data_IF_754156437491
#
_entry.id   IF_754156437491
#
_cell.length_a   1.000
_cell.length_b   1.000
_cell.length_c   1.000
_cell.angle_alpha   90.00
_cell.angle_beta   90.00
_cell.angle_gamma   90.00
#
_symmetry.space_group_name_H-M   'P 1'
#
loop_
_entity.id
_entity.type
_entity.pdbx_description
1 polymer ?
#
# COMPACT_ATOMS: atom_id res chain seq x y z
N UNK A 1 34.56 -20.19 1.76
CA UNK A 1 34.64 -19.09 1.32
C UNK A 1 33.50 -18.06 0.76
N UNK A 2 32.09 -17.80 1.61
CA UNK A 2 31.43 -16.76 1.36
C UNK A 2 31.29 -15.70 1.70
N UNK A 3 32.17 -14.99 3.03
CA UNK A 3 31.62 -14.27 3.75
C UNK A 3 32.15 -12.79 3.17
N UNK A 4 32.88 -12.56 2.06
CA UNK A 4 33.52 -11.41 1.81
C UNK A 4 32.52 -10.92 1.05
N UNK A 5 31.09 -11.61 0.09
CA UNK A 5 30.33 -11.21 -0.74
C UNK A 5 29.25 -10.65 -0.17
N UNK A 6 28.53 -11.15 1.23
CA UNK A 6 27.80 -10.60 1.62
C UNK A 6 28.30 -9.12 2.32
N UNK A 7 28.69 -8.79 3.18
CA UNK A 7 28.98 -7.58 3.74
C UNK A 7 28.92 -6.47 1.97
N UNK A 8 29.45 -7.16 1.19
CA UNK A 8 29.16 -5.70 -0.03
C UNK A 8 27.84 -5.41 -0.96
N UNK A 9 27.11 -6.33 -0.31
CA UNK A 9 25.46 -6.34 -0.69
C UNK A 9 24.63 -5.86 0.72
N UNK A 10 24.93 -6.01 1.83
CA UNK A 10 24.16 -5.31 2.75
C UNK A 10 24.83 -3.85 3.32
N UNK A 11 25.87 -3.97 2.94
CA UNK A 11 26.31 -2.63 3.04
C UNK A 11 25.95 -1.81 2.22
N UNK A 12 25.28 -1.76 1.08
CA UNK A 12 25.11 -1.11 -0.37
C UNK A 12 23.89 -0.45 0.31
N UNK A 13 22.99 -1.38 0.54
CA UNK A 13 21.25 -1.47 1.18
C UNK A 13 21.71 -0.26 2.18
N UNK A 14 22.31 -0.78 3.66
CA UNK A 14 22.49 -0.27 4.29
C UNK A 14 22.37 1.27 4.51
N UNK A 15 23.81 1.62 3.02
CA UNK A 15 24.34 3.21 3.09
C UNK A 15 22.96 3.91 2.40
N UNK A 16 21.78 2.70 1.82
CA UNK A 16 21.48 3.77 0.74
C UNK A 16 19.72 4.07 2.37
N UNK A 17 19.80 3.20 3.09
CA UNK A 17 18.79 3.58 4.23
C UNK A 17 19.47 4.49 4.95
N UNK A 18 20.36 4.65 5.10
CA UNK A 18 21.31 5.68 6.35
C UNK A 18 20.84 7.01 5.33
N UNK A 19 21.45 7.06 3.94
CA UNK A 19 21.10 8.03 3.21
C UNK A 19 19.81 8.72 3.15
N UNK A 20 18.59 7.78 3.08
CA UNK A 20 17.03 8.35 3.09
C UNK A 20 17.05 9.00 4.71
N UNK A 21 17.36 8.28 5.54
CA UNK A 21 17.33 8.68 7.02
C UNK A 21 17.80 9.65 7.59
N UNK A 22 19.12 10.17 7.01
CA UNK A 22 19.84 11.64 7.15
C UNK A 22 19.03 12.45 6.46
N UNK A 23 18.32 12.11 4.97
CA UNK A 23 18.06 13.91 4.40
C UNK A 23 16.13 13.39 4.64
N UNK A 24 15.93 12.40 5.43
CA UNK A 24 14.55 12.84 6.18
C UNK A 24 14.69 13.23 7.40
N UNK A 25 15.21 12.91 8.14
CA UNK A 25 16.24 13.89 9.38
C UNK A 25 16.48 14.96 9.51
N UNK A 26 17.21 15.22 8.57
CA UNK A 26 17.68 16.56 8.45
C UNK A 26 15.89 17.88 8.00
N UNK A 27 15.64 17.52 7.33
CA UNK A 27 14.44 17.39 6.68
C UNK A 27 13.08 18.28 7.87
N UNK A 28 12.95 17.17 8.50
CA UNK A 28 12.14 17.39 9.68
C UNK A 28 13.29 18.42 10.93
N UNK A 29 14.36 18.42 10.90
CA UNK A 29 14.75 19.50 11.98
C UNK A 29 14.92 21.12 11.26
N UNK A 30 15.04 20.47 10.07
CA UNK A 30 14.50 22.10 9.21
C UNK A 30 13.44 22.84 9.10
N UNK A 31 12.44 21.97 9.11
CA UNK A 31 10.61 22.19 9.81
C UNK A 31 10.93 22.68 11.18
N UNK A 32 11.31 22.16 11.98
CA UNK A 32 11.67 22.20 13.42
C UNK A 32 11.87 24.01 14.08
N UNK A 33 13.22 24.08 12.96
CA UNK A 33 13.94 25.27 12.89
C UNK A 33 13.14 26.20 12.29
N UNK A 34 11.90 26.44 11.73
CA UNK A 34 11.10 27.72 11.20
C UNK A 34 10.78 26.74 9.34
N UNK A 35 11.88 26.16 9.00
CA UNK A 35 11.88 25.93 7.90
C UNK A 35 10.56 25.46 7.09
N UNK A 36 10.01 25.90 6.00
CA UNK A 36 8.48 25.52 5.37
C UNK A 36 8.39 25.10 4.23
N UNK A 37 10.16 24.96 3.54
CA UNK A 37 10.09 24.17 2.42
C UNK A 37 9.71 22.62 2.36
N UNK A 38 9.14 22.15 1.27
CA UNK A 38 8.50 21.19 1.34
C UNK A 38 7.45 20.65 2.32
N UNK A 39 6.94 21.26 3.57
CA UNK A 39 5.80 20.85 4.53
C UNK A 39 4.91 21.75 3.75
N UNK A 40 3.61 20.87 4.16
CA UNK A 40 2.10 21.02 3.83
C UNK A 40 1.09 21.47 5.15
N UNK A 41 0.80 22.26 4.93
CA UNK A 41 -0.76 22.37 6.17
C UNK A 41 -1.94 21.78 5.74
N UNK A 42 -2.10 21.14 4.50
CA UNK A 42 -3.58 21.41 4.11
C UNK A 42 -4.54 19.59 4.92
N UNK A 43 -5.86 21.33 5.23
CA UNK A 43 -6.67 19.67 5.21
C UNK A 43 -7.04 19.07 3.72
N UNK A 44 -7.38 17.94 3.66
CA UNK A 44 -7.28 16.75 2.37
C UNK A 44 -8.21 16.90 1.66
N UNK A 45 -9.48 17.90 2.15
CA UNK A 45 -10.88 18.09 1.83
C UNK A 45 -11.03 19.28 0.85
N UNK A 46 -10.07 20.48 1.54
CA UNK A 46 -9.94 21.36 0.95
C UNK A 46 -8.61 22.14 0.63
N UNK A 47 -8.18 21.95 -0.33
CA UNK A 47 -6.95 22.34 -1.33
C UNK A 47 -6.82 23.38 -1.33
N UNK A 48 -6.70 24.71 -0.55
CA UNK A 48 -6.13 26.26 -0.38
C UNK A 48 -4.52 26.45 -0.91
N UNK A 49 -4.87 27.05 -2.10
CA UNK A 49 -3.11 27.27 -2.39
C UNK A 49 -2.36 26.08 -2.42
N UNK A 50 -2.78 24.90 -3.64
CA UNK A 50 -1.93 23.55 -3.03
C UNK A 50 -0.55 23.70 -4.03
N UNK A 51 -0.22 24.62 -4.46
CA UNK A 51 1.36 25.29 -4.73
C UNK A 51 2.18 25.89 -3.73
N UNK A 52 1.71 26.45 -2.95
CA UNK A 52 2.43 27.25 -1.87
C UNK A 52 2.89 25.93 -0.11
N UNK A 53 1.92 25.03 -0.61
CA UNK A 53 1.96 24.30 0.90
C UNK A 53 0.96 24.84 1.63
N UNK A 54 -0.40 25.36 1.29
CA UNK A 54 -1.22 24.96 2.10
C UNK A 54 -1.34 25.99 3.16
N UNK A 55 -0.96 26.75 3.29
CA UNK A 55 -0.73 27.84 4.57
C UNK A 55 0.47 27.24 5.51
N UNK A 56 1.23 26.32 5.08
CA UNK A 56 2.64 25.63 5.90
C UNK A 56 3.36 26.96 6.46
N UNK A 57 3.24 28.59 6.01
CA UNK A 57 3.51 29.38 6.35
C UNK A 57 3.05 30.06 7.43
N UNK A 58 1.89 29.85 7.60
CA UNK A 58 1.00 30.03 9.07
C UNK A 58 1.02 29.14 9.97
N UNK A 59 1.57 28.12 10.35
CA UNK A 59 2.21 27.29 10.80
C UNK A 59 3.46 27.62 11.70
N UNK A 60 2.52 28.02 13.04
CA UNK A 60 3.68 28.71 14.39
C UNK A 60 4.53 27.33 14.81
N UNK A 61 3.34 26.31 15.45
CA UNK A 61 3.99 25.43 16.08
C UNK A 61 4.21 23.89 15.39
N UNK A 62 5.33 23.20 14.89
CA UNK A 62 4.95 21.81 14.41
C UNK A 62 4.25 20.65 15.16
N UNK A 63 3.42 20.19 14.51
CA UNK A 63 2.09 18.71 15.51
C UNK A 63 3.85 17.92 15.49
N UNK A 64 3.52 17.33 16.89
CA UNK A 64 4.22 16.21 17.18
C UNK A 64 4.75 14.79 15.89
N UNK A 65 3.90 14.62 15.13
CA UNK A 65 4.26 13.22 14.13
C UNK A 65 5.13 14.13 13.06
N UNK A 66 4.74 14.69 12.40
CA UNK A 66 5.74 15.81 11.29
C UNK A 66 7.02 16.12 11.83
N UNK A 67 6.85 16.56 13.05
CA UNK A 67 8.31 16.83 13.59
C UNK A 67 8.80 16.07 14.38
N UNK A 68 9.31 16.17 15.67
CA UNK A 68 9.79 15.25 16.61
C UNK A 68 9.71 14.09 16.76
N UNK A 69 8.32 13.83 16.58
CA UNK A 69 8.10 12.28 16.39
C UNK A 69 8.85 11.45 15.53
N UNK A 70 8.98 12.33 13.98
CA UNK A 70 9.62 11.75 12.96
C UNK A 70 11.27 11.49 12.85
N UNK A 71 11.53 12.39 13.80
CA UNK A 71 13.12 12.24 13.90
C UNK A 71 13.46 11.22 15.11
N UNK A 72 12.51 10.90 16.00
CA UNK A 72 12.21 9.52 16.92
C UNK A 72 12.34 8.45 16.32
N UNK A 73 11.44 8.37 15.06
CA UNK A 73 11.70 7.17 14.25
C UNK A 73 12.94 7.21 13.47
N UNK A 74 13.24 8.35 12.98
CA UNK A 74 14.34 8.63 12.07
C UNK A 74 15.77 7.06 12.91
N UNK A 75 15.85 7.86 14.54
CA UNK A 75 16.70 7.16 15.28
C UNK A 75 16.79 5.95 15.34
N UNK A 76 15.71 4.96 16.02
CA UNK A 76 15.16 4.10 15.87
C UNK A 76 15.43 3.25 14.28
N UNK A 77 14.75 4.09 13.90
CA UNK A 77 15.39 2.69 12.09
C UNK A 77 16.98 3.08 12.16
N UNK A 78 17.60 3.89 12.32
CA UNK A 78 18.96 4.10 12.64
C UNK A 78 19.72 3.12 13.46
N UNK A 79 19.00 3.00 14.71
CA UNK A 79 19.72 1.78 15.26
C UNK A 79 19.45 0.49 14.94
N UNK A 80 18.40 0.17 14.17
CA UNK A 80 17.85 -0.78 13.94
C UNK A 80 18.99 -0.95 12.23
N UNK A 81 19.10 -0.77 11.57
CA UNK A 81 19.93 -0.54 10.28
C UNK A 81 21.40 -0.86 11.08
N UNK A 82 21.67 -0.29 12.07
CA UNK A 82 23.69 -0.31 12.48
C UNK A 82 23.19 -2.04 13.20
N UNK A 83 21.91 -2.42 14.13
CA UNK A 83 21.58 -3.82 14.00
C UNK A 83 22.06 -4.78 13.10
N UNK A 84 21.20 -4.44 12.18
CA UNK A 84 21.26 -5.30 11.20
C UNK A 84 22.73 -5.29 10.64
N UNK A 85 23.37 -4.64 10.57
CA UNK A 85 24.37 -4.66 9.82
C UNK A 85 25.75 -5.59 10.95
N UNK A 86 25.08 -5.49 12.19
CA UNK A 86 26.13 -6.59 13.24
C UNK A 86 25.50 -7.79 13.25
N UNK A 87 24.50 -7.75 13.47
CA UNK A 87 23.81 -9.20 13.56
C UNK A 87 22.79 -9.55 12.22
N UNK A 88 23.37 -9.90 11.33
CA UNK A 88 22.63 -10.42 10.48
C UNK A 88 22.25 -11.99 10.44
N UNK A 89 20.56 -11.65 10.46
CA UNK A 89 19.46 -13.04 10.58
C UNK A 89 18.37 -12.84 10.67
N UNK A 90 17.05 -13.66 11.06
CA UNK A 90 15.89 -13.61 10.98
C UNK A 90 15.26 -12.58 12.01
N UNK A 91 15.99 -11.76 13.25
CA UNK A 91 15.36 -11.00 13.57
C UNK A 91 15.86 -10.02 12.76
N UNK A 92 16.79 -9.34 12.63
CA UNK A 92 17.78 -8.57 11.80
C UNK A 92 16.21 -8.18 10.89
N UNK A 93 16.38 -9.03 9.72
CA UNK A 93 15.63 -9.16 8.77
C UNK A 93 13.68 -8.73 8.84
N UNK A 94 13.37 -9.42 9.90
CA UNK A 94 12.18 -9.47 10.27
C UNK A 94 12.22 -7.66 10.84
N UNK A 95 12.61 -7.31 12.15
CA UNK A 95 12.66 -6.32 12.05
C UNK A 95 13.08 -4.61 11.11
N UNK A 96 13.59 -5.17 10.03
CA UNK A 96 14.06 -4.49 8.37
C UNK A 96 12.52 -4.42 7.85
N UNK A 97 11.94 -5.69 7.51
CA UNK A 97 10.50 -6.13 6.97
C UNK A 97 9.61 -5.31 7.74
N UNK A 98 9.03 -4.91 9.21
CA UNK A 98 8.21 -4.67 10.06
C UNK A 98 8.54 -2.79 9.87
N UNK A 99 9.92 -2.23 9.60
CA UNK A 99 10.16 -0.95 9.21
C UNK A 99 9.45 -0.85 7.88
N UNK A 100 9.86 -1.56 7.02
CA UNK A 100 9.54 -0.99 5.08
C UNK A 100 7.99 -1.23 5.82
N UNK A 101 7.59 -2.11 6.41
CA UNK A 101 5.65 -2.21 6.23
C UNK A 101 4.87 -0.96 6.81
N UNK A 102 5.50 -0.78 7.75
CA UNK A 102 5.29 0.48 8.58
C UNK A 102 5.58 2.16 7.47
N UNK A 103 6.48 2.09 7.33
CA UNK A 103 7.00 3.39 6.06
C UNK A 103 6.24 3.08 4.98
N UNK A 104 5.39 1.80 4.22
CA UNK A 104 4.47 2.41 3.17
C UNK A 104 2.90 2.23 3.80
N UNK A 105 3.01 1.78 5.41
CA UNK A 105 1.69 1.87 5.99
C UNK A 105 1.42 3.19 6.31
N UNK A 106 2.54 4.76 6.45
CA UNK A 106 2.81 5.63 6.81
C UNK A 106 2.45 7.08 5.48
N UNK A 107 3.27 5.53 4.02
CA UNK A 107 2.82 7.09 3.03
C UNK A 107 1.39 6.64 2.55
N UNK A 108 0.42 5.62 3.20
CA UNK A 108 -0.93 5.98 2.98
C UNK A 108 -1.07 5.45 1.64
N UNK A 109 -0.73 4.68 1.19
CA UNK A 109 -0.53 4.14 -0.77
C UNK A 109 -1.88 4.07 -1.21
N UNK A 110 -2.96 4.63 -0.86
CA UNK A 110 -4.49 4.68 -1.47
C UNK A 110 -4.64 6.14 -1.67
N UNK A 111 -4.26 7.02 -0.71
CA UNK A 111 -4.17 8.12 -0.71
C UNK A 111 -3.10 8.57 -2.79
N UNK A 112 -1.81 7.37 -2.57
CA UNK A 112 -1.67 7.70 -3.96
C UNK A 112 -2.00 7.34 -5.12
N UNK A 113 -2.71 6.69 -4.83
CA UNK A 113 -3.48 5.46 -5.79
C UNK A 113 -4.03 6.52 -6.28
N UNK A 114 -5.36 7.62 -5.78
CA UNK A 114 -6.22 8.00 -6.22
C UNK A 114 -5.58 9.55 -6.52
N UNK A 115 -4.71 10.11 -5.68
CA UNK A 115 -4.32 11.48 -6.04
C UNK A 115 -3.44 11.54 -7.48
N UNK A 116 -2.39 10.62 -7.55
CA UNK A 116 -1.81 10.30 -8.81
C UNK A 116 -2.19 10.61 -10.04
N UNK A 117 -3.81 9.94 -10.40
CA UNK A 117 -4.02 9.63 -11.55
C UNK A 117 -5.15 11.20 -11.40
N UNK A 118 -5.55 11.37 -10.53
CA UNK A 118 -6.45 12.88 -10.38
C UNK A 118 -5.50 13.99 -10.54
N UNK A 119 -4.22 14.64 -10.38
CA UNK A 119 -3.39 15.27 -10.30
C UNK A 119 -2.54 15.21 -11.89
N UNK A 120 -2.63 14.11 -12.48
CA UNK A 120 -2.40 13.50 -13.86
C UNK A 120 -3.51 13.87 -14.97
N UNK A 121 -4.89 13.65 -14.63
CA UNK A 121 -6.35 14.48 -15.31
C UNK A 121 -6.08 15.85 -15.20
N UNK A 122 -5.11 16.52 -14.34
CA UNK A 122 -5.57 17.91 -14.15
C UNK A 122 -5.95 18.50 -12.78
N UNK A 123 -6.53 17.58 -11.89
CA UNK A 123 -6.82 18.22 -10.71
C UNK A 123 -5.61 18.98 -10.00
N UNK A 124 -6.18 20.01 -9.19
CA UNK A 124 -5.33 20.97 -8.43
C UNK A 124 -5.01 19.76 -7.43
N UNK A 125 -3.43 18.98 -7.28
CA UNK A 125 -3.22 18.35 -5.94
C UNK A 125 -1.85 19.26 -5.15
N UNK A 126 -1.49 18.65 -4.07
CA UNK A 126 -0.66 19.38 -3.28
C UNK A 126 0.92 18.16 -3.59
N UNK A 127 1.71 18.60 -4.44
CA UNK A 127 2.58 17.93 -4.91
C UNK A 127 3.97 17.68 -3.75
N UNK A 128 3.44 18.34 -2.39
CA UNK A 128 4.23 18.20 -1.70
C UNK A 128 3.89 17.16 -0.83
N UNK A 129 2.98 16.99 -0.60
CA UNK A 129 2.33 15.87 -0.22
C UNK A 129 2.28 14.18 -0.82
N UNK A 130 2.39 14.57 -1.83
CA UNK A 130 2.61 13.06 -3.03
C UNK A 130 4.34 13.03 -2.48
N UNK A 131 5.25 14.00 -2.75
CA UNK A 131 6.53 14.07 -2.88
C UNK A 131 6.60 13.38 -1.56
N UNK A 132 6.14 13.39 0.36
CA UNK A 132 6.50 12.96 0.84
C UNK A 132 6.18 11.90 1.03
N UNK A 133 5.22 11.29 0.49
CA UNK A 133 4.91 10.04 0.10
C UNK A 133 5.23 9.12 -0.14
N UNK A 134 6.10 9.75 -1.21
CA UNK A 134 6.66 8.70 -1.83
C UNK A 134 8.11 8.59 -1.43
N UNK A 135 8.26 9.70 -0.71
CA UNK A 135 9.54 9.52 -0.37
C UNK A 135 9.34 8.46 1.07
N UNK A 136 8.38 7.89 1.71
CA UNK A 136 7.97 6.99 2.75
C UNK A 136 8.08 5.96 1.66
N UNK A 137 7.49 5.73 0.74
CA UNK A 137 7.43 4.75 -0.11
C UNK A 137 8.87 4.08 -0.31
N UNK A 138 9.60 5.45 -0.70
CA UNK A 138 11.08 4.65 -1.37
C UNK A 138 11.92 3.93 0.02
N UNK A 139 11.90 4.85 1.30
CA UNK A 139 12.32 4.04 2.57
C UNK A 139 11.71 2.60 2.28
N UNK A 140 10.27 2.73 2.41
CA UNK A 140 9.99 0.92 2.43
C UNK A 140 10.65 -0.56 1.58
N UNK A 141 10.71 0.38 0.05
CA UNK A 141 11.53 -0.36 -0.55
C UNK A 141 13.11 0.06 -0.42
N UNK A 142 13.34 0.46 0.58
CA UNK A 142 14.96 0.63 0.91
C UNK A 142 14.92 -0.62 2.19
N UNK A 143 14.18 -0.37 3.25
CA UNK A 143 14.63 -1.70 4.85
C UNK A 143 13.85 -2.71 3.90
N UNK A 144 12.93 -2.82 2.65
CA UNK A 144 12.54 -3.76 2.38
C UNK A 144 13.73 -5.18 1.49
N UNK A 145 14.90 -4.36 0.86
CA UNK A 145 16.31 -4.38 -0.01
C UNK A 145 17.34 -4.62 1.71
N UNK A 146 17.11 -4.29 2.15
CA UNK A 146 18.20 -4.45 3.66
C UNK A 146 17.67 -5.52 4.10
N UNK A 147 16.51 -6.11 4.23
CA UNK A 147 15.73 -7.05 5.19
C UNK A 147 16.40 -8.32 4.29
N UNK A 148 15.77 -8.30 2.85
CA UNK A 148 16.53 -9.25 1.74
C UNK A 148 17.90 -9.36 2.16
N UNK A 149 18.54 -8.27 2.03
CA UNK A 149 20.10 -8.56 2.38
C UNK A 149 20.92 -8.96 3.64
N UNK A 150 19.92 -9.06 4.61
CA UNK A 150 20.31 -9.50 5.89
C UNK A 150 19.37 -10.62 6.66
N UNK A 151 18.79 -10.63 5.78
CA UNK A 151 17.83 -12.46 6.20
C UNK A 151 18.65 -13.70 5.58
N UNK A 152 17.87 -14.78 5.81
CA UNK A 152 18.97 -16.00 5.29
C UNK A 152 18.39 -15.96 4.46
N UNK A 153 19.64 -17.02 3.53
CA UNK A 153 19.57 -16.93 1.93
C UNK A 153 18.41 -17.89 1.73
N UNK A 154 17.67 -17.91 1.65
CA UNK A 154 16.68 -18.64 0.53
C UNK A 154 17.25 -19.38 -0.73
N UNK A 155 17.64 -20.73 -1.17
CA UNK A 155 17.95 -21.81 -2.07
C UNK A 155 16.82 -20.99 -3.24
N UNK A 156 17.93 -20.62 -4.22
CA UNK A 156 16.95 -21.01 -5.75
C UNK A 156 15.90 -22.07 -5.38
N UNK A 157 14.29 -22.19 -5.39
CA UNK A 157 13.33 -23.14 -5.48
C UNK A 157 13.82 -23.67 -6.78
N UNK A 158 14.01 -25.17 -7.10
CA UNK A 158 13.50 -25.41 -8.40
C UNK A 158 12.27 -25.08 -9.40
N UNK A 159 12.70 -24.90 -10.92
CA UNK A 159 12.13 -24.04 -11.37
C UNK A 159 10.39 -24.75 -11.44
N UNK A 160 9.70 -24.50 -11.19
CA UNK A 160 8.13 -25.21 -12.08
C UNK A 160 6.86 -24.45 -11.11
N UNK A 161 5.91 -24.52 -11.79
CA UNK A 161 4.44 -24.38 -11.03
C UNK A 161 4.43 -25.05 -9.91
N UNK A 162 4.06 -24.50 -9.03
CA UNK A 162 3.50 -24.98 -7.82
C UNK A 162 2.31 -24.64 -7.51
N UNK A 163 1.26 -25.21 -7.11
CA UNK A 163 -0.29 -25.43 -6.93
C UNK A 163 -0.28 -24.55 -5.57
N UNK A 164 -0.99 -23.65 -5.32
CA UNK A 164 -1.39 -23.14 -3.72
C UNK A 164 -2.71 -23.71 -3.06
N UNK A 165 -2.59 -23.98 -1.97
CA UNK A 165 -3.50 -24.83 -1.30
C UNK A 165 -5.13 -24.26 -1.43
N UNK A 166 -6.14 -25.06 -1.18
CA UNK A 166 -7.48 -24.79 -1.82
C UNK A 166 -7.84 -23.81 -1.02
N UNK A 167 -7.87 -23.25 -0.07
CA UNK A 167 -8.22 -22.20 0.91
C UNK A 167 -7.58 -21.20 0.32
N UNK A 168 -6.40 -20.88 -0.35
CA UNK A 168 -6.05 -19.52 -0.79
C UNK A 168 -7.08 -19.45 -2.30
N UNK A 169 -7.30 -20.27 -3.04
CA UNK A 169 -8.02 -20.27 -4.48
C UNK A 169 -9.68 -19.71 -4.03
N UNK A 170 -10.07 -20.13 -2.62
CA UNK A 170 -11.68 -19.50 -2.66
C UNK A 170 -11.46 -18.21 -1.81
N UNK A 171 -10.39 -17.36 -1.45
CA UNK A 171 -10.17 -16.41 -1.04
C UNK A 171 -9.66 -15.79 -2.36
N UNK A 172 -8.80 -15.84 -3.26
CA UNK A 172 -8.60 -15.41 -4.30
C UNK A 172 -9.97 -15.04 -5.12
N UNK A 173 -11.39 -16.29 -5.47
CA UNK A 173 -12.70 -16.09 -5.87
C UNK A 173 -13.18 -14.46 -5.09
N UNK A 174 -12.89 -14.63 -3.67
CA UNK A 174 -13.77 -13.78 -2.44
C UNK A 174 -12.78 -12.21 -3.22
N UNK A 175 -11.90 -12.53 -3.67
CA UNK A 175 -11.02 -11.13 -3.62
C UNK A 175 -11.47 -10.53 -5.01
N UNK A 176 -11.76 -11.87 -6.39
CA UNK A 176 -12.53 -11.11 -7.32
C UNK A 176 -13.76 -10.71 -7.25
N UNK A 177 -14.69 -11.49 -6.55
CA UNK A 177 -16.22 -10.99 -6.10
C UNK A 177 -16.54 -9.94 -5.88
N UNK A 178 -15.53 -9.67 -4.46
CA UNK A 178 -15.92 -8.24 -3.65
C UNK A 178 -15.75 -7.17 -4.58
N UNK A 179 -15.28 -6.55 -5.23
CA UNK A 179 -14.79 -5.47 -6.17
C UNK A 179 -15.71 -5.94 -7.09
N UNK A 180 -16.29 -7.01 -8.01
CA UNK A 180 -17.80 -6.89 -8.80
C UNK A 180 -18.99 -6.52 -7.81
N UNK A 181 -19.14 -7.22 -7.60
CA UNK A 181 -20.76 -7.02 -6.40
C UNK A 181 -20.93 -6.39 -5.60
N UNK A 182 -19.82 -6.08 -4.66
CA UNK A 182 -19.66 -4.82 -3.74
C UNK A 182 -19.81 -3.50 -4.27
N UNK A 183 -18.63 -3.42 -5.57
CA UNK A 183 -18.16 -2.04 -6.06
C UNK A 183 -18.93 -1.90 -7.47
N UNK A 184 -18.47 -2.44 -8.05
CA UNK A 184 -18.94 -2.33 -9.89
C UNK A 184 -20.24 -2.42 -10.03
N UNK A 185 -21.01 -3.01 -9.65
CA UNK A 185 -22.55 -3.28 -9.84
C UNK A 185 -23.30 -1.92 -9.15
N UNK A 186 -23.09 -1.57 -7.71
CA UNK A 186 -23.53 -0.26 -7.11
C UNK A 186 -23.30 0.91 -8.06
N UNK A 187 -21.92 1.28 -8.26
CA UNK A 187 -21.67 2.14 -8.92
C UNK A 187 -21.91 1.65 -10.78
N UNK A 188 -22.44 0.99 -11.03
CA UNK A 188 -23.13 0.79 -12.27
C UNK A 188 -23.86 0.87 -12.29
N UNK A 189 -25.00 0.78 -11.81
CA UNK A 189 -26.51 1.31 -11.39
C UNK A 189 -26.43 2.70 -11.46
N UNK A 190 -25.58 3.31 -10.75
CA UNK A 190 -25.43 4.94 -10.41
C UNK A 190 -25.12 5.20 -11.82
N UNK A 191 -24.32 4.92 -12.65
CA UNK A 191 -23.99 5.28 -13.84
C UNK A 191 -24.95 5.47 -15.26
N UNK A 192 -25.73 4.14 -14.32
CA UNK A 192 -27.49 4.15 -14.84
C UNK A 192 -28.59 4.52 -14.74
N UNK A 193 -28.30 5.70 -14.37
CA UNK A 193 -29.60 6.87 -13.44
C UNK A 193 -30.87 6.04 -12.34
N UNK A 194 -30.17 4.83 -11.55
CA UNK A 194 -30.51 3.80 -10.86
C UNK A 194 -29.82 4.42 -9.41
N UNK A 195 -30.60 5.57 -8.09
CA UNK A 195 -29.93 5.01 -7.21
C UNK A 195 -30.24 4.61 -6.14
N UNK A 196 -29.00 2.68 -6.73
CA UNK A 196 -29.33 1.87 -5.59
C UNK A 196 -28.43 2.39 -4.53
N UNK A 197 -29.50 2.18 -3.43
CA UNK A 197 -28.93 2.53 -1.52
C UNK A 197 -28.26 3.90 -1.25
N UNK A 198 -29.06 4.96 -2.70
CA UNK A 198 -28.60 6.09 -1.71
C UNK A 198 -30.15 6.92 -2.59
N UNK A 199 -29.89 8.55 -1.63
CA UNK A 199 -30.75 9.58 -2.41
C UNK A 199 -30.88 9.93 -3.92
N UNK A 200 -31.69 10.16 -4.37
CA UNK A 200 -32.36 10.96 -5.50
C UNK A 200 -30.97 11.93 -5.64
N UNK A 201 -30.89 12.54 -4.72
CA UNK A 201 -29.83 13.88 -4.46
C UNK A 201 -28.79 13.66 -4.58
N UNK A 202 -28.11 12.97 -3.90
CA UNK A 202 -26.80 11.96 -3.67
C UNK A 202 -26.20 11.60 -5.15
N UNK A 203 -27.42 10.49 -5.73
CA UNK A 203 -26.90 10.28 -7.53
C UNK A 203 -26.50 12.05 -8.01
N UNK A 204 -27.64 12.71 -8.00
CA UNK A 204 -27.64 14.01 -8.97
C UNK A 204 -26.17 14.60 -8.70
N UNK A 205 -25.66 14.65 -7.31
CA UNK A 205 -24.73 15.66 -6.83
C UNK A 205 -23.82 14.18 -7.48
N UNK A 206 -23.69 13.01 -7.78
CA UNK A 206 -22.23 12.48 -8.33
C UNK A 206 -22.10 12.83 -9.50
N UNK A 207 -23.51 13.01 -9.99
CA UNK A 207 -23.23 13.06 -11.50
C UNK A 207 -23.13 14.74 -12.17
N UNK A 208 -23.28 15.78 -11.08
CA UNK A 208 -22.77 16.86 -11.34
C UNK A 208 -21.03 16.85 -10.90
N UNK A 209 -20.27 16.34 -10.09
CA UNK A 209 -19.20 16.21 -9.52
C UNK A 209 -18.10 15.40 -10.48
N UNK A 210 -18.91 14.17 -10.80
CA UNK A 210 -18.14 13.04 -11.70
C UNK A 210 -18.49 13.39 -13.08
N UNK A 211 -17.61 13.17 -13.67
CA UNK A 211 -17.50 13.07 -15.32
C UNK A 211 -17.66 11.53 -15.80
N UNK A 212 -18.51 11.63 -16.71
CA UNK A 212 -18.79 10.34 -17.28
C UNK A 212 -17.69 9.40 -17.72
N UNK A 213 -16.90 9.57 -18.06
CA UNK A 213 -15.33 9.05 -18.54
C UNK A 213 -14.71 8.25 -16.65
N UNK A 214 -14.84 9.51 -15.78
CA UNK A 214 -14.10 9.04 -14.29
C UNK A 214 -15.04 8.06 -14.00
N UNK A 215 -16.48 7.95 -13.99
CA UNK A 215 -17.85 7.08 -13.43
C UNK A 215 -17.29 5.77 -14.74
N UNK A 216 -17.22 5.76 -15.85
CA UNK A 216 -16.80 4.66 -16.38
C UNK A 216 -15.44 3.85 -15.86
N UNK A 217 -14.33 4.96 -15.53
CA UNK A 217 -13.23 4.03 -14.85
C UNK A 217 -13.22 3.66 -13.65
N UNK A 218 -14.05 4.24 -12.31
CA UNK A 218 -14.13 4.08 -11.66
C UNK A 218 -15.06 2.88 -11.27
N UNK A 219 -16.14 2.08 -12.03
CA UNK A 219 -16.80 1.03 -12.04
C UNK A 219 -16.01 0.02 -12.80
N UNK A 220 -14.96 -0.50 -13.53
CA UNK A 220 -14.37 -0.94 -14.14
C UNK A 220 -13.07 -1.71 -13.89
N UNK A 221 -12.45 -0.74 -13.01
CA UNK A 221 -10.83 -0.66 -12.94
C UNK A 221 -10.76 -1.63 -11.77
N UNK A 222 -11.67 -1.60 -10.67
CA UNK A 222 -11.74 -2.68 -9.86
C UNK A 222 -11.84 -4.20 -9.46
N UNK A 223 -12.65 -4.28 -11.07
CA UNK A 223 -13.14 -5.57 -10.80
C UNK A 223 -12.06 -6.55 -11.75
N UNK A 224 -11.45 -5.35 -12.79
CA UNK A 224 -10.13 -6.17 -13.94
C UNK A 224 -9.19 -6.05 -12.49
N UNK A 225 -9.01 -5.06 -11.46
CA UNK A 225 -7.72 -5.36 -10.56
C UNK A 225 -7.98 -6.45 -9.85
N UNK A 226 -9.24 -7.11 -9.30
CA UNK A 226 -9.74 -8.20 -8.40
C UNK A 226 -9.35 -9.55 -10.20
N UNK A 227 -9.63 -9.58 -10.82
CA UNK A 227 -9.40 -10.44 -11.91
C UNK A 227 -7.83 -10.93 -11.83
N UNK A 228 -7.09 -9.80 -11.73
CA UNK A 228 -5.12 -10.26 -11.87
C UNK A 228 -5.09 -10.42 -10.51
N UNK A 229 -6.11 -11.19 -9.49
CA UNK A 229 -5.80 -11.36 -8.49
C UNK A 229 -5.39 -12.72 -8.76
N UNK A 230 -6.79 -13.19 -9.74
CA UNK A 230 -6.64 -14.95 -9.74
C UNK A 230 -4.92 -15.45 -10.50
N UNK A 231 -4.12 -14.75 -10.61
CA UNK A 231 -2.56 -14.63 -10.99
C UNK A 231 -1.81 -15.55 -9.88
N UNK A 232 -2.38 -15.14 -8.83
CA UNK A 232 -1.79 -15.29 -7.09
C UNK A 232 -2.16 -16.94 -7.03
N UNK A 233 -3.25 -17.13 -8.02
CA UNK A 233 -4.02 -18.57 -7.64
C UNK A 233 -3.70 -19.61 -9.11
N UNK A 234 -3.19 -19.03 -10.21
CA UNK A 234 -3.27 -19.85 -11.62
C UNK A 234 -1.86 -19.39 -11.80
N UNK A 235 -1.34 -20.28 -12.90
CA UNK A 235 0.20 -20.66 -13.68
C UNK A 235 0.66 -19.33 -14.10
N UNK A 236 -0.08 -18.30 -14.43
CA UNK A 236 0.28 -17.04 -15.15
C UNK A 236 0.82 -16.22 -13.97
N UNK A 237 0.90 -16.24 -12.40
CA UNK A 237 1.36 -15.71 -11.57
C UNK A 237 2.77 -16.00 -11.52
N UNK A 238 2.69 -17.32 -11.50
CA UNK A 238 4.11 -17.94 -11.45
C UNK A 238 4.88 -18.17 -12.68
N UNK A 239 4.53 -18.52 -13.56
CA UNK A 239 5.05 -18.36 -15.10
C UNK A 239 4.39 -17.30 -15.97
N UNK A 240 5.58 -16.54 -17.09
CA UNK A 240 5.16 -15.94 -17.45
C UNK A 240 4.30 -16.57 -18.94
N UNK A 241 2.98 -16.20 -19.22
CA UNK A 241 2.49 -16.88 -20.47
C UNK A 241 3.44 -16.81 -21.82
N UNK A 242 3.13 -17.36 -22.67
CA UNK A 242 4.42 -18.19 -23.66
C UNK A 242 4.07 -16.84 -24.81
N UNK A 243 2.94 -16.09 -24.54
CA UNK A 243 2.84 -14.92 -25.83
C UNK A 243 3.63 -14.10 -25.07
N UNK A 244 3.78 -13.57 -23.93
CA UNK A 244 4.55 -12.31 -23.62
C UNK A 244 6.56 -12.69 -23.56
N UNK A 245 6.83 -11.45 -24.88
CA UNK A 245 7.49 -11.49 -25.55
C UNK A 245 9.07 -11.41 -24.69
N UNK A 246 10.18 -12.01 -24.89
CA UNK A 246 11.25 -11.94 -23.89
C UNK A 246 11.18 -12.38 -22.40
N UNK A 247 9.48 -12.61 -21.87
CA UNK A 247 9.58 -13.48 -20.57
C UNK A 247 8.67 -15.06 -20.74
N UNK A 248 8.32 -15.38 -21.92
CA UNK A 248 7.78 -16.40 -22.20
C UNK A 248 8.33 -17.79 -21.37
N UNK A 249 7.26 -18.72 -20.85
CA UNK A 249 7.93 -19.75 -20.00
C UNK A 249 9.10 -19.27 -18.39
N UNK A 250 9.22 -18.35 -18.25
CA UNK A 250 9.96 -17.77 -17.49
C UNK A 250 9.71 -17.74 -15.95
N UNK A 251 9.93 -17.97 -14.85
CA UNK A 251 9.40 -17.96 -13.38
C UNK A 251 9.41 -16.20 -13.30
N UNK A 252 8.23 -16.54 -12.46
CA UNK A 252 7.36 -14.82 -11.92
C UNK A 252 8.60 -14.70 -10.71
N UNK A 253 9.02 -13.64 -10.37
CA UNK A 253 10.05 -13.58 -9.04
C UNK A 253 9.09 -13.17 -8.51
N UNK A 254 9.37 -14.04 -7.28
CA UNK A 254 7.83 -14.41 -6.09
C UNK A 254 7.93 -12.46 -5.34
N UNK A 255 9.01 -12.25 -5.60
CA UNK A 255 8.68 -10.80 -4.74
C UNK A 255 7.95 -9.74 -5.91
N UNK A 256 7.77 -10.37 -7.38
CA UNK A 256 7.15 -9.15 -8.35
C UNK A 256 5.54 -9.50 -8.28
N UNK A 257 5.10 -10.52 -7.73
CA UNK A 257 3.91 -10.67 -7.24
C UNK A 257 3.43 -10.46 -5.73
N UNK A 258 4.44 -11.05 -4.84
CA UNK A 258 3.96 -10.69 -3.47
C UNK A 258 4.12 -9.03 -3.10
N UNK A 259 4.84 -8.12 -3.66
CA UNK A 259 4.87 -7.32 -2.65
C UNK A 259 4.13 -5.94 -3.39
N UNK A 260 3.86 -6.11 -5.21
CA UNK A 260 2.56 -4.77 -5.50
C UNK A 260 1.21 -5.72 -4.65
N UNK A 261 0.65 -6.73 -4.87
CA UNK A 261 -0.38 -7.62 -4.05
C UNK A 261 -0.40 -7.21 -2.51
N UNK A 262 0.38 -7.23 -2.15
CA UNK A 262 0.56 -6.96 -0.32
C UNK A 262 0.00 -5.46 0.06
N UNK A 263 0.75 -4.73 -1.07
CA UNK A 263 0.70 -2.92 -0.43
C UNK A 263 -0.52 -2.75 -0.97
N UNK A 264 -1.51 -3.71 -1.96
CA UNK A 264 -2.85 -2.86 -2.63
C UNK A 264 -3.61 -3.72 -1.04
N UNK A 265 -3.50 -4.60 -0.48
CA UNK A 265 -3.95 -5.49 -0.14
C UNK A 265 -3.93 -4.72 1.66
N UNK A 266 -2.89 -3.78 1.92
CA UNK A 266 -2.58 -3.51 2.71
C UNK A 266 -3.45 -1.80 2.49
N UNK A 267 -3.07 -1.38 1.56
CA UNK A 267 -4.22 0.20 0.94
C UNK A 267 -5.48 -0.37 1.38
N UNK A 268 -6.25 -1.20 1.32
CA UNK A 268 -7.58 -1.29 0.94
C UNK A 268 -7.95 -1.77 2.38
N UNK A 269 -7.13 -2.53 2.84
CA UNK A 269 -7.60 -2.55 4.67
C UNK A 269 -7.45 -1.69 5.41
N UNK A 270 -6.08 -0.82 5.51
CA UNK A 270 -6.16 0.16 6.08
C UNK A 270 -7.79 1.52 5.98
N UNK A 271 -7.69 1.37 4.44
CA UNK A 271 -8.71 2.15 4.12
C UNK A 271 -10.29 2.35 4.61
N UNK A 272 -10.60 0.59 4.43
CA UNK A 272 -11.74 0.32 4.83
C UNK A 272 -11.88 0.11 6.46
N UNK A 273 -10.73 -0.22 7.46
CA UNK A 273 -10.47 0.00 8.47
C UNK A 273 -11.11 1.34 9.18
N UNK A 274 -9.75 1.99 8.72
CA UNK A 274 -10.19 3.78 9.22
C UNK A 274 -11.38 4.50 8.63
N UNK A 275 -11.94 4.84 7.26
CA UNK A 275 -12.73 5.32 6.97
C UNK A 275 -13.82 4.74 8.21
N UNK A 276 -14.16 3.39 8.16
CA UNK A 276 -14.89 2.81 9.25
C UNK A 276 -15.06 3.30 10.74
N UNK A 277 -14.04 3.50 11.14
CA UNK A 277 -13.41 4.38 12.91
C UNK A 277 -13.99 5.71 12.50
N UNK A 278 -13.67 6.42 11.23
CA UNK A 278 -14.31 8.19 11.04
C UNK A 278 -15.36 7.99 11.25
N UNK A 279 -16.21 7.13 10.30
CA UNK A 279 -17.80 7.38 10.81
C UNK A 279 -18.29 6.48 11.62
N UNK A 280 -17.36 5.41 12.77
CA UNK A 280 -18.48 5.32 14.23
C UNK A 280 -17.94 6.43 14.80
N UNK A 281 -16.55 6.93 14.57
CA UNK A 281 -16.19 8.21 15.43
C UNK A 281 -17.28 9.36 15.15
N UNK A 282 -18.08 9.62 14.09
CA UNK A 282 -18.71 10.84 13.64
C UNK A 282 -20.55 10.27 14.00
N UNK A 283 -20.57 9.15 14.31
CA UNK A 283 -21.70 8.67 14.93
C UNK A 283 -22.07 8.60 16.22
N UNK A 284 -20.84 8.69 16.77
CA UNK A 284 -21.03 8.77 18.30
C UNK A 284 -20.24 10.25 18.89
N UNK A 285 -20.00 11.26 18.13
CA UNK A 285 -20.25 12.31 18.29
C UNK A 285 -21.74 13.26 17.95
N UNK A 286 -22.40 12.49 17.36
CA UNK A 286 -23.42 13.16 16.52
C UNK A 286 -23.18 14.13 15.21
N UNK A 287 -22.15 13.91 14.61
CA UNK A 287 -22.21 14.38 13.54
C UNK A 287 -22.38 13.75 12.28
N UNK A 288 -22.75 12.50 12.50
CA UNK A 288 -23.35 12.01 11.29
C UNK A 288 -24.46 11.02 12.04
N UNK A 289 -25.44 10.77 11.52
CA UNK A 289 -27.29 9.96 11.80
C UNK A 289 -26.85 8.79 11.45
N UNK A 290 -27.74 8.10 12.29
CA UNK A 290 -28.14 6.50 12.17
C UNK A 290 -29.41 6.54 10.26
N UNK A 291 -30.32 7.90 10.86
CA UNK A 291 -31.24 8.05 9.57
C UNK A 291 -30.51 8.19 7.85
N UNK A 292 -29.91 9.04 8.07
CA UNK A 292 -28.66 9.71 6.89
C UNK A 292 -27.87 8.31 6.68
N UNK A 293 -27.34 7.41 7.57
CA UNK A 293 -26.48 6.04 7.14
C UNK A 293 -27.45 4.91 6.49
N UNK A 294 -28.44 5.25 6.88
CA UNK A 294 -29.51 4.09 6.22
C UNK A 294 -30.38 4.32 4.68
N UNK A 295 -30.23 6.12 4.95
CA UNK A 295 -30.57 6.47 3.56
C UNK A 295 -29.38 6.45 2.36
N UNK A 296 -28.17 6.54 2.80
CA UNK A 296 -26.62 6.53 1.78
C UNK A 296 -25.79 4.63 2.28
N UNK A 297 -27.08 3.95 2.45
CA UNK A 297 -26.30 2.44 2.86
C UNK A 297 -25.43 1.75 1.65
N UNK A 298 -25.13 1.88 0.51
CA UNK A 298 -24.34 1.87 -0.07
C UNK A 298 -23.19 2.38 -0.21
N UNK A 299 -22.85 3.77 0.27
CA UNK A 299 -21.66 4.19 0.05
C UNK A 299 -21.02 4.08 1.39
N UNK A 300 -21.80 3.41 2.71
CA UNK A 300 -21.12 2.98 3.65
C UNK A 300 -20.97 1.45 3.42
N UNK A 301 -21.78 0.63 3.09
CA UNK A 301 -21.50 -0.53 2.79
C UNK A 301 -19.94 -0.95 1.76
N UNK A 302 -19.77 0.08 0.85
CA UNK A 302 -18.45 -0.20 0.33
C UNK A 302 -17.22 -0.02 1.21
N UNK A 303 -17.62 0.81 2.26
CA UNK A 303 -15.74 0.86 3.55
C UNK A 303 -15.79 -1.18 3.82
N UNK A 304 -16.70 -1.62 4.05
CA UNK A 304 -16.74 -2.87 4.45
C UNK A 304 -16.25 -3.82 3.21
N UNK A 305 -16.69 -3.22 1.97
CA UNK A 305 -16.22 -3.98 0.46
C UNK A 305 -14.74 -3.91 1.10
N UNK A 306 -14.01 -2.79 0.95
CA UNK A 306 -12.65 -2.03 0.76
C UNK A 306 -11.74 -3.39 1.85
N UNK A 307 -12.55 -3.14 2.81
CA UNK A 307 -11.81 -4.08 4.22
C UNK A 307 -11.61 -5.60 3.94
N UNK A 308 -12.96 -5.56 3.43
CA UNK A 308 -13.18 -7.06 3.22
C UNK A 308 -12.27 -7.52 2.06
N UNK A 309 -12.33 -6.76 0.79
CA UNK A 309 -11.49 -7.15 -0.27
C UNK A 309 -10.24 -6.35 0.06
N UNK A 310 -9.39 -6.33 0.69
CA UNK A 310 -8.27 -5.99 1.69
C UNK A 310 -7.70 -7.19 1.96
N UNK A 311 -8.43 -7.81 2.82
CA UNK A 311 -8.52 -8.92 3.71
C UNK A 311 -8.11 -10.15 2.89
N UNK A 312 -9.14 -10.80 2.08
CA UNK A 312 -9.19 -11.26 1.05
C UNK A 312 -7.76 -11.33 -0.30
N UNK A 313 -7.34 -10.21 -0.40
CA UNK A 313 -6.19 -10.36 -1.16
C UNK A 313 -5.03 -10.35 -0.27
N UNK A 314 -4.80 -9.76 0.96
CA UNK A 314 -4.10 -9.96 2.09
C UNK A 314 -3.43 -11.88 1.90
N UNK A 315 -4.62 -12.81 2.33
CA UNK A 315 -4.98 -14.01 2.41
C UNK A 315 -4.53 -14.66 1.57
N UNK A 316 -5.10 -14.35 -0.16
CA UNK A 316 -4.33 -14.59 -0.99
C UNK A 316 -2.90 -14.69 -1.16
N UNK A 317 -2.50 -13.41 -0.81
CA UNK A 317 -0.84 -13.25 -1.12
C UNK A 317 -0.26 -14.26 -0.36
N UNK A 318 -0.59 -14.25 0.99
CA UNK A 318 0.25 -15.42 2.27
C UNK A 318 0.10 -16.42 1.06
N UNK A 319 -1.08 -16.92 1.00
CA UNK A 319 -1.20 -18.44 0.51
C UNK A 319 -0.57 -18.43 -0.96
N UNK A 320 0.14 -17.54 -1.83
CA UNK A 320 0.97 -17.51 -2.66
C UNK A 320 2.37 -17.66 -2.18
N UNK A 321 2.55 -16.82 -1.41
CA UNK A 321 4.00 -16.17 -0.12
C UNK A 321 4.38 -17.97 -0.01
N UNK A 322 3.23 -18.33 0.49
CA UNK A 322 3.73 -19.74 1.55
C UNK A 322 4.04 -20.95 0.05
N UNK A 323 2.83 -21.16 -1.26
CA UNK A 323 3.19 -21.76 -2.23
C UNK A 323 4.49 -21.45 -2.68
N UNK A 324 4.96 -20.30 -2.96
CA UNK A 324 6.41 -20.17 -3.41
C UNK A 324 7.40 -19.75 -3.14
N UNK A 325 7.65 -20.15 -1.23
CA UNK A 325 8.46 -20.03 -0.20
C UNK A 325 9.47 -21.25 -0.77
N UNK A 326 10.85 -21.55 -1.35
CA UNK A 326 11.44 -22.67 -1.24
C UNK A 326 11.92 -23.10 0.12
N UNK A 327 11.88 -24.53 0.08
CA UNK A 327 12.07 -25.35 1.33
C UNK A 327 13.46 -24.91 1.34
N UNK A 328 13.87 -24.78 2.98
CA UNK A 328 15.29 -24.55 3.44
C UNK A 328 15.58 -26.17 3.19
N UNK A 329 16.99 -26.75 2.35
CA UNK A 329 17.48 -27.75 2.65
C UNK A 329 17.17 -28.49 3.90
N UNK A 330 16.86 -29.34 4.55
CA UNK A 330 17.36 -30.37 6.02
C UNK A 330 18.59 -29.92 5.53
N UNK A 331 18.91 -29.39 6.63
CA UNK A 331 21.34 -30.02 6.75
C UNK A 331 20.74 -31.37 6.18
N UNK A 332 21.80 -31.96 5.88
CA UNK A 332 22.12 -33.17 5.40
C UNK A 332 23.28 -33.88 6.32
N UNK A 333 22.52 -34.39 8.03
CA UNK A 333 22.56 -34.57 9.06
C UNK A 333 22.46 -36.16 8.91
N UNK A 334 23.60 -36.85 7.68
CA UNK A 334 24.16 -38.26 7.98
C UNK A 334 25.28 -38.85 7.62
N UNK A 335 25.61 -39.22 9.00
CA UNK A 335 27.17 -39.99 9.27
C UNK A 335 28.28 -39.73 9.27
#
# INVERSE_FOLDING_TARGET
>A
MPIVVTRGRSGRWALACLAFLVAEVTLRIYWIAGGRWGYTACDRTDLTDPAGGCGADRVEALPFWPGWGAVGVGAILTVLVIYALRVPGRSAAAGAWTAAALLVIAAFPLHLLFEVPAALAGRPSDWRDLGARLALVVGGVLFAGLANATGPRTGSAAPGYRPVPRWTRRWAYVAVALPVVGWAVPHGLWLLDVPFGISQQQLDEIHQDLAVATGVAITFVPPLAGLLCLGLVQRWGQQFPRWVPGLAGRGVPRLLAVVPAGVVAMALVMYGALSTAVLGGRLLTGESSWPELREGWAVTATLLVFLGWGVALGVTTAGYALATRSPADPEVEQS
#
